data_IF_867923305327
#
_entry.id   IF_867923305327
#
_cell.length_a   1.000
_cell.length_b   1.000
_cell.length_c   1.000
_cell.angle_alpha   90.00
_cell.angle_beta   90.00
_cell.angle_gamma   90.00
#
_symmetry.space_group_name_H-M   'P 1'
#
loop_
_entity.id
_entity.type
_entity.pdbx_description
1 polymer ?
#
# COMPACT_ATOMS: atom_id res chain seq x y z
N UNK A 1 28.89 -29.89 40.95
CA UNK A 1 28.30 -31.18 39.06
C UNK A 1 27.92 -30.01 38.27
N UNK A 2 28.66 -29.70 37.61
CA UNK A 2 27.90 -28.83 36.07
C UNK A 2 28.28 -27.57 35.85
N UNK A 3 27.70 -26.41 34.91
CA UNK A 3 28.65 -26.60 33.62
C UNK A 3 28.89 -25.10 33.39
N UNK A 4 30.07 -24.77 32.72
CA UNK A 4 30.26 -23.48 31.96
C UNK A 4 29.54 -23.02 30.65
N UNK A 5 29.38 -21.96 31.22
CA UNK A 5 28.43 -20.87 29.84
C UNK A 5 29.66 -21.01 28.52
N UNK A 6 29.06 -21.73 27.12
CA UNK A 6 29.48 -21.68 26.18
C UNK A 6 29.10 -20.29 25.43
N UNK A 7 30.32 -19.24 24.87
CA UNK A 7 29.64 -18.08 24.34
C UNK A 7 29.55 -18.47 23.09
N UNK A 8 27.89 -18.15 22.63
CA UNK A 8 27.62 -18.21 20.75
C UNK A 8 28.33 -16.95 20.41
N UNK A 9 29.07 -16.88 19.05
CA UNK A 9 29.37 -15.96 18.30
C UNK A 9 28.27 -15.64 17.52
N UNK A 10 27.51 -14.51 17.62
CA UNK A 10 26.90 -14.17 16.56
C UNK A 10 26.67 -13.72 15.22
N UNK A 11 27.19 -13.85 14.20
CA UNK A 11 28.26 -13.28 13.05
C UNK A 11 27.42 -12.26 12.42
N UNK A 12 28.50 -11.29 12.50
CA UNK A 12 27.77 -9.78 12.27
C UNK A 12 27.95 -9.93 10.73
N UNK A 13 26.80 -10.31 9.62
CA UNK A 13 26.95 -9.46 8.51
C UNK A 13 26.81 -8.02 8.24
N UNK A 14 28.28 -7.45 8.07
CA UNK A 14 28.29 -5.88 7.67
C UNK A 14 27.19 -5.41 6.47
N UNK A 15 26.54 -5.01 7.46
CA UNK A 15 25.60 -3.56 6.19
C UNK A 15 26.82 -2.21 6.28
N UNK A 16 26.96 -1.57 5.37
CA UNK A 16 28.08 -0.18 5.67
C UNK A 16 27.01 0.58 5.57
N UNK A 17 27.26 1.71 6.55
CA UNK A 17 26.29 2.19 7.13
C UNK A 17 26.08 3.81 5.52
N UNK A 18 25.15 3.38 4.80
CA UNK A 18 24.73 4.82 4.22
C UNK A 18 24.44 6.08 4.91
N UNK A 19 24.77 6.75 5.94
CA UNK A 19 24.40 7.44 6.96
C UNK A 19 24.25 8.74 5.84
N UNK A 20 23.51 9.50 6.13
CA UNK A 20 22.68 10.79 5.72
C UNK A 20 21.96 11.27 4.45
N UNK A 21 22.12 10.38 3.20
CA UNK A 21 21.66 10.60 1.58
C UNK A 21 20.36 10.00 1.85
N UNK A 22 20.23 9.03 2.46
CA UNK A 22 18.56 8.97 2.49
C UNK A 22 17.48 9.25 3.13
N UNK A 23 17.67 10.19 4.18
CA UNK A 23 17.48 11.66 5.21
C UNK A 23 16.92 12.63 4.17
N UNK A 24 17.65 12.95 3.11
CA UNK A 24 17.34 14.04 2.66
C UNK A 24 16.45 13.76 1.33
N UNK A 25 16.58 12.48 0.72
CA UNK A 25 15.90 11.97 -0.28
C UNK A 25 14.41 11.95 0.34
N UNK A 26 14.34 11.33 1.25
CA UNK A 26 12.73 11.18 1.98
C UNK A 26 11.66 12.73 2.19
N UNK A 27 12.95 13.45 2.71
CA UNK A 27 12.33 15.10 3.40
C UNK A 27 12.07 15.67 1.63
N UNK A 28 12.63 15.59 0.73
CA UNK A 28 12.24 16.03 -0.61
C UNK A 28 10.69 15.58 -1.40
N UNK A 29 10.93 14.37 -1.09
CA UNK A 29 10.08 13.49 -1.59
C UNK A 29 8.55 13.53 -0.97
N UNK A 30 8.52 13.81 0.51
CA UNK A 30 7.43 14.33 1.30
C UNK A 30 6.61 15.44 1.06
N UNK A 31 7.72 16.69 0.94
CA UNK A 31 7.63 17.93 0.59
C UNK A 31 6.59 18.41 -0.24
N UNK A 32 6.67 17.54 -1.52
CA UNK A 32 5.76 17.70 -2.57
C UNK A 32 4.25 16.99 -2.22
N UNK A 33 4.62 16.13 -2.09
CA UNK A 33 3.19 15.90 -1.20
C UNK A 33 2.05 16.74 -0.35
N UNK A 34 2.50 17.37 0.21
CA UNK A 34 2.02 18.09 1.75
C UNK A 34 1.33 19.37 1.34
N UNK A 35 1.70 19.78 0.04
CA UNK A 35 0.99 21.00 -0.16
C UNK A 35 -0.28 21.19 -0.41
N UNK A 36 -1.26 19.74 -0.03
CA UNK A 36 -2.56 20.37 -0.20
C UNK A 36 -3.73 19.76 1.19
N UNK A 37 -2.91 20.12 2.12
CA UNK A 37 -3.26 20.29 3.01
C UNK A 37 -3.62 21.85 4.38
N UNK A 38 -4.80 22.18 4.07
CA UNK A 38 -5.08 23.41 4.96
C UNK A 38 -5.15 23.29 6.56
N UNK A 39 -4.18 23.48 7.45
CA UNK A 39 -4.38 23.85 8.97
C UNK A 39 -3.92 24.81 9.37
N UNK A 40 -4.43 25.89 10.30
CA UNK A 40 -4.35 26.99 10.70
C UNK A 40 -3.33 26.79 12.12
N UNK A 41 -2.26 25.63 12.47
CA UNK A 41 -1.42 26.16 13.56
C UNK A 41 -0.63 25.19 13.21
N UNK A 42 0.25 25.60 12.74
CA UNK A 42 1.83 25.15 11.94
C UNK A 42 3.07 24.72 12.70
N UNK A 43 3.40 25.12 13.84
CA UNK A 43 4.70 25.09 13.85
C UNK A 43 5.38 23.73 14.46
N UNK A 44 4.13 23.52 16.02
CA UNK A 44 4.78 22.39 16.79
C UNK A 44 3.57 20.90 16.70
N UNK A 45 2.63 21.04 16.16
CA UNK A 45 1.65 20.02 15.33
C UNK A 45 3.03 19.28 14.08
N UNK A 46 3.16 20.35 13.60
CA UNK A 46 4.21 20.01 12.48
C UNK A 46 5.17 19.49 12.81
N UNK A 47 6.59 19.38 14.14
CA UNK A 47 7.55 19.09 14.64
C UNK A 47 7.39 17.40 14.67
N UNK A 48 6.07 17.16 15.51
CA UNK A 48 5.88 15.65 16.20
C UNK A 48 4.96 15.12 14.91
N UNK A 49 4.63 15.00 14.46
CA UNK A 49 3.64 15.35 12.58
C UNK A 49 5.10 14.13 12.06
N UNK A 50 5.92 15.21 11.98
CA UNK A 50 7.06 14.84 10.61
C UNK A 50 8.18 13.69 11.88
N UNK A 51 8.26 13.56 13.05
CA UNK A 51 9.11 12.87 13.79
C UNK A 51 8.07 11.75 13.74
N UNK A 52 7.15 11.32 13.85
CA UNK A 52 6.31 10.12 13.68
C UNK A 52 6.50 9.57 12.27
N UNK A 53 6.08 10.68 11.54
CA UNK A 53 6.63 10.34 9.68
C UNK A 53 7.49 9.52 9.70
N UNK A 54 8.50 10.15 10.08
CA UNK A 54 9.86 9.66 9.88
C UNK A 54 9.85 8.58 10.88
N UNK A 55 9.88 8.17 11.56
CA UNK A 55 9.97 7.00 12.66
C UNK A 55 9.19 5.86 11.88
N UNK A 56 7.79 6.26 11.28
CA UNK A 56 7.56 5.12 10.42
C UNK A 56 7.90 4.74 9.09
N UNK A 57 8.58 5.78 8.35
CA UNK A 57 9.22 5.30 7.16
C UNK A 57 10.42 4.50 7.64
N UNK A 58 11.12 4.85 8.55
CA UNK A 58 12.56 4.17 9.11
C UNK A 58 11.70 2.79 9.13
N UNK A 59 10.76 2.36 10.47
CA UNK A 59 10.67 1.04 10.75
C UNK A 59 9.89 0.45 9.33
N UNK A 60 9.01 0.83 8.42
CA UNK A 60 8.92 0.08 6.85
C UNK A 60 9.96 -0.09 6.39
N UNK A 61 11.04 0.49 6.44
CA UNK A 61 12.73 0.26 5.79
C UNK A 61 13.34 -0.89 6.60
N UNK A 62 12.50 -1.63 7.45
CA UNK A 62 13.04 -2.83 8.49
C UNK A 62 13.98 -2.09 9.70
N UNK A 63 14.17 -0.84 10.04
CA UNK A 63 15.03 -0.57 11.15
C UNK A 63 13.88 -0.62 12.80
N UNK A 64 13.98 -1.66 13.57
CA UNK A 64 13.40 -1.56 15.19
C UNK A 64 13.36 -0.29 15.65
N UNK A 65 12.30 -0.04 15.89
CA UNK A 65 12.14 1.41 17.13
C UNK A 65 11.85 0.15 18.36
N UNK A 66 12.69 1.34 19.16
CA UNK A 66 12.48 0.59 20.60
C UNK A 66 10.47 1.35 21.57
N UNK A 67 10.90 0.52 22.32
CA UNK A 67 9.28 0.77 23.05
C UNK A 67 9.00 2.17 23.10
N UNK A 68 10.05 3.34 23.71
CA UNK A 68 9.90 4.34 23.86
C UNK A 68 9.41 5.10 22.76
N UNK A 69 9.97 4.56 21.86
CA UNK A 69 9.48 5.35 20.42
C UNK A 69 8.34 4.89 19.69
N UNK A 70 8.16 3.51 19.58
CA UNK A 70 6.75 2.96 19.75
C UNK A 70 5.51 3.70 19.92
N UNK A 71 5.73 3.86 21.63
CA UNK A 71 4.96 4.55 22.25
C UNK A 71 4.28 5.92 22.36
N UNK A 72 6.17 6.59 21.84
CA UNK A 72 5.64 8.58 21.46
C UNK A 72 4.93 8.46 20.20
N UNK A 73 5.12 7.24 19.45
CA UNK A 73 4.44 7.58 17.43
C UNK A 73 3.23 7.19 18.05
N UNK A 74 2.91 6.23 19.17
CA UNK A 74 1.23 6.03 19.26
C UNK A 74 0.71 7.34 19.59
N UNK A 75 0.90 7.82 20.94
CA UNK A 75 0.14 9.13 21.59
C UNK A 75 0.35 10.16 20.56
N UNK A 76 0.89 10.42 20.04
CA UNK A 76 1.33 11.26 18.50
C UNK A 76 0.25 11.12 17.54
N UNK A 77 0.04 9.63 17.26
CA UNK A 77 -0.90 9.36 16.35
C UNK A 77 -2.33 9.38 17.08
N UNK A 78 -3.03 9.16 18.34
CA UNK A 78 -3.41 9.10 18.98
C UNK A 78 -4.11 10.81 18.69
N UNK A 79 -3.61 11.43 19.02
CA UNK A 79 -3.92 13.04 19.01
C UNK A 79 -4.27 13.21 17.64
N UNK A 80 -3.66 12.96 16.46
CA UNK A 80 -4.14 13.14 14.97
C UNK A 80 -5.46 13.15 14.86
N UNK A 81 -6.30 13.74 14.23
CA UNK A 81 -7.28 13.61 13.68
C UNK A 81 -7.74 12.61 12.47
N UNK A 82 -8.70 12.56 12.69
CA UNK A 82 -9.24 11.40 11.94
C UNK A 82 -8.54 11.92 10.46
N UNK A 83 -8.89 12.56 9.49
CA UNK A 83 -8.13 13.31 8.31
C UNK A 83 -6.45 13.14 8.12
N UNK A 84 -5.83 13.33 9.51
CA UNK A 84 -4.03 13.37 9.59
C UNK A 84 -4.02 12.02 9.92
N UNK A 85 -4.31 10.99 10.20
CA UNK A 85 -4.27 9.48 10.20
C UNK A 85 -4.49 9.19 9.24
N UNK A 86 -5.55 9.57 8.57
CA UNK A 86 -5.80 8.72 7.13
C UNK A 86 -4.98 9.67 6.33
N UNK A 87 -4.18 10.76 6.46
CA UNK A 87 -3.33 11.23 5.51
C UNK A 87 -1.95 10.28 5.19
N UNK A 88 -1.76 10.22 6.94
CA UNK A 88 -0.36 9.44 7.40
C UNK A 88 -0.55 8.16 6.57
N UNK A 89 -1.43 6.98 6.66
CA UNK A 89 -1.19 5.42 6.09
C UNK A 89 -1.62 5.92 4.34
N UNK A 90 -2.17 6.95 3.66
CA UNK A 90 -2.24 7.28 2.65
C UNK A 90 -0.56 7.33 2.20
N UNK A 91 0.20 8.53 2.81
CA UNK A 91 1.36 8.79 2.69
C UNK A 91 2.46 7.38 2.40
N UNK A 92 2.66 6.69 3.59
CA UNK A 92 2.90 5.41 3.50
C UNK A 92 3.07 4.20 2.56
N UNK A 93 1.94 4.18 2.73
CA UNK A 93 1.07 3.03 1.18
C UNK A 93 1.91 3.55 -0.09
N UNK A 94 1.29 4.45 -0.60
CA UNK A 94 1.81 5.05 -1.78
C UNK A 94 3.25 5.67 -2.27
N UNK A 95 3.74 6.05 -0.98
CA UNK A 95 5.54 5.94 -1.28
C UNK A 95 5.87 5.29 -1.24
N UNK A 96 5.28 3.74 -0.72
CA UNK A 96 5.85 1.72 -0.74
C UNK A 96 6.00 2.07 -2.05
N UNK A 97 4.68 1.84 -2.79
CA UNK A 97 4.10 1.34 -3.54
C UNK A 97 5.30 2.32 -5.24
N UNK A 98 5.33 4.01 -4.98
CA UNK A 98 6.45 4.38 -5.64
C UNK A 98 7.54 3.60 -5.42
N UNK A 99 8.02 4.02 -4.69
CA UNK A 99 9.01 3.52 -4.30
C UNK A 99 10.02 1.52 -4.72
N UNK A 100 8.53 0.84 -4.85
CA UNK A 100 9.19 -0.62 -5.08
C UNK A 100 8.80 -0.59 -6.68
N UNK A 101 7.90 0.71 -7.24
CA UNK A 101 8.09 0.31 -8.77
C UNK A 101 8.70 1.71 -9.62
N UNK A 102 9.49 2.38 -8.64
CA UNK A 102 10.60 3.36 -9.25
C UNK A 102 10.31 4.86 -9.80
N UNK A 103 8.77 5.17 -9.32
CA UNK A 103 8.31 6.05 -10.36
C UNK A 103 7.64 6.94 -8.96
N UNK A 104 7.27 7.97 -9.60
CA UNK A 104 6.35 9.26 -8.91
C UNK A 104 5.01 8.80 -9.34
N UNK A 105 3.94 10.04 -8.08
CA UNK A 105 3.09 9.16 -7.85
C UNK A 105 2.22 9.40 -8.96
N UNK A 106 2.36 10.59 -10.05
CA UNK A 106 1.23 10.62 -11.24
C UNK A 106 1.83 9.42 -12.38
N UNK A 107 3.13 8.44 -11.90
CA UNK A 107 3.01 7.60 -13.07
C UNK A 107 2.32 6.21 -12.63
N UNK A 108 2.23 6.47 -11.38
CA UNK A 108 0.95 4.82 -11.35
C UNK A 108 0.01 4.06 -12.10
N UNK A 109 -0.65 4.92 -12.79
CA UNK A 109 -1.44 4.42 -13.59
C UNK A 109 -1.35 3.80 -14.89
N UNK A 110 0.08 3.77 -15.14
CA UNK A 110 0.74 3.09 -16.56
C UNK A 110 1.67 2.40 -16.68
N UNK A 111 2.03 2.20 -15.10
CA UNK A 111 3.44 1.45 -14.67
C UNK A 111 3.10 0.36 -14.83
N UNK A 112 2.25 -0.36 -14.56
CA UNK A 112 2.92 -1.89 -14.51
C UNK A 112 2.49 -2.30 -15.92
N UNK A 113 2.88 -3.50 -16.34
CA UNK A 113 3.34 -4.62 -17.67
C UNK A 113 3.76 -5.73 -16.99
N UNK A 114 3.86 -6.56 -17.80
CA UNK A 114 4.04 -8.19 -18.28
C UNK A 114 5.32 -8.12 -17.28
N UNK A 115 6.50 -7.00 -18.06
CA UNK A 115 8.06 -7.38 -17.36
C UNK A 115 7.80 -6.74 -15.80
N UNK A 116 7.43 -6.34 -15.13
CA UNK A 116 7.47 -6.23 -13.69
C UNK A 116 6.34 -6.56 -12.78
N UNK A 117 5.26 -7.20 -13.89
CA UNK A 117 4.45 -8.22 -12.60
C UNK A 117 5.15 -8.25 -11.64
N UNK A 118 6.26 -8.65 -11.14
CA UNK A 118 6.69 -9.52 -9.85
C UNK A 118 7.01 -8.08 -9.30
N UNK A 119 6.83 -7.02 -9.47
CA UNK A 119 6.72 -6.02 -8.45
C UNK A 119 5.85 -5.98 -7.53
N UNK A 120 4.80 -5.63 -8.13
CA UNK A 120 3.42 -5.72 -7.17
C UNK A 120 3.18 -6.75 -6.36
N UNK A 121 3.53 -8.14 -6.98
CA UNK A 121 3.75 -9.25 -5.91
C UNK A 121 4.13 -9.04 -5.06
N UNK A 122 6.13 -8.58 -4.98
CA UNK A 122 7.10 -8.47 -3.85
C UNK A 122 6.44 -6.91 -3.01
N UNK A 123 5.53 -6.48 -3.70
CA UNK A 123 4.66 -5.11 -2.80
C UNK A 123 3.85 -5.82 -2.14
N UNK A 124 2.69 -6.39 -2.22
CA UNK A 124 1.70 -7.16 -1.72
C UNK A 124 2.37 -8.11 -0.52
N UNK A 125 3.32 -9.00 -0.75
CA UNK A 125 3.97 -9.70 0.54
C UNK A 125 4.69 -8.58 1.05
N UNK A 126 5.14 -7.91 0.96
CA UNK A 126 5.85 -6.63 1.93
C UNK A 126 4.64 -5.64 2.44
N UNK A 127 3.31 -5.95 2.18
CA UNK A 127 2.50 -5.16 2.65
C UNK A 127 1.27 -6.17 3.82
N UNK A 128 1.61 -7.44 3.74
CA UNK A 128 1.20 -8.33 4.21
C UNK A 128 1.94 -8.48 5.37
N UNK A 129 3.14 -9.43 4.67
CA UNK A 129 4.24 -9.78 5.60
C UNK A 129 4.92 -8.73 6.56
N UNK A 130 5.43 -7.22 6.43
CA UNK A 130 5.83 -6.79 7.10
C UNK A 130 4.81 -4.92 7.57
N UNK A 131 4.78 -4.57 6.69
CA UNK A 131 4.10 -3.26 7.03
C UNK A 131 3.09 -3.38 8.03
N UNK A 132 2.05 -3.88 7.69
CA UNK A 132 1.02 -3.99 8.37
C UNK A 132 1.96 -5.01 10.19
N UNK A 133 2.20 -6.03 9.73
CA UNK A 133 2.77 -6.54 11.41
C UNK A 133 3.53 -5.34 12.01
N UNK A 134 4.23 -4.79 11.45
CA UNK A 134 5.23 -3.26 11.84
C UNK A 134 4.31 -2.43 12.37
N UNK A 135 3.10 -1.58 11.86
CA UNK A 135 2.45 -0.77 12.18
C UNK A 135 1.70 -1.07 13.16
N UNK A 136 1.43 -2.76 13.32
CA UNK A 136 0.32 -3.13 14.52
C UNK A 136 0.74 -3.11 15.45
N UNK A 137 2.56 -3.46 15.76
CA UNK A 137 3.64 -3.41 16.67
C UNK A 137 3.65 -2.07 16.79
N UNK A 138 3.62 -1.21 16.09
CA UNK A 138 3.96 0.19 16.62
C UNK A 138 2.59 1.11 16.58
N UNK A 139 1.53 0.65 16.71
CA UNK A 139 0.20 1.34 16.87
C UNK A 139 -0.31 0.36 17.76
N UNK A 140 0.05 -0.37 18.65
CA UNK A 140 -0.14 -1.32 19.50
C UNK A 140 -1.24 -0.78 20.61
N UNK A 141 0.23 0.19 21.25
CA UNK A 141 -0.38 1.23 22.33
C UNK A 141 -1.62 2.17 22.25
N UNK A 142 -2.26 2.32 20.96
CA UNK A 142 -3.37 2.58 20.06
C UNK A 142 -4.57 2.20 20.60
N UNK A 143 -4.53 1.02 20.71
CA UNK A 143 -5.70 -0.27 20.30
C UNK A 143 -6.52 0.16 22.07
N UNK A 144 -5.33 0.59 23.06
CA UNK A 144 -5.71 0.72 24.43
C UNK A 144 -6.87 1.32 24.63
N UNK A 145 -6.43 2.59 23.62
CA UNK A 145 -7.35 3.92 23.49
C UNK A 145 -8.61 3.86 22.42
N UNK A 146 -8.51 3.48 21.66
CA UNK A 146 -9.53 3.30 20.20
C UNK A 146 -9.39 1.96 19.95
N UNK A 147 -10.36 1.04 20.99
CA UNK A 147 -10.55 -0.52 20.34
C UNK A 147 -11.39 -0.78 18.81
N UNK A 148 -11.50 0.44 18.39
CA UNK A 148 -12.69 0.46 16.82
C UNK A 148 -11.22 0.50 15.78
N UNK A 149 -10.39 1.39 16.13
CA UNK A 149 -9.28 1.28 15.26
C UNK A 149 -8.49 0.19 14.46
N UNK A 150 -8.68 -0.51 13.58
CA UNK A 150 -8.31 -1.61 12.56
C UNK A 150 -7.50 -1.17 11.57
N UNK A 151 -6.08 -0.98 12.16
CA UNK A 151 -5.05 -0.57 11.21
C UNK A 151 -4.68 -1.74 9.96
N UNK A 152 -5.66 -3.29 10.32
CA UNK A 152 -5.09 -3.89 8.88
C UNK A 152 -6.20 -3.25 7.78
N UNK A 153 -7.64 -3.35 8.31
CA UNK A 153 -8.42 -2.84 7.28
C UNK A 153 -7.92 -1.14 6.59
N UNK A 154 -7.67 -0.47 7.58
CA UNK A 154 -6.99 1.02 7.15
C UNK A 154 -6.18 1.01 5.55
N UNK A 155 -4.73 0.12 6.10
CA UNK A 155 -3.42 -0.40 5.41
C UNK A 155 -4.34 -0.61 3.76
N UNK A 156 -4.88 -2.21 4.00
CA UNK A 156 -5.55 -2.63 3.45
C UNK A 156 -6.33 -1.75 2.16
N UNK A 157 -7.50 -1.02 2.54
CA UNK A 157 -8.41 -0.16 1.95
C UNK A 157 -7.80 1.14 1.68
N UNK A 158 -6.36 1.29 1.55
CA UNK A 158 -5.36 2.67 0.98
C UNK A 158 -4.86 1.97 0.25
N UNK A 159 -4.22 0.69 0.56
CA UNK A 159 -3.47 -0.03 -1.31
C UNK A 159 -4.78 -0.67 -1.55
N UNK A 160 -5.71 -0.83 -1.56
CA UNK A 160 -7.01 -0.92 -2.69
C UNK A 160 -6.65 0.45 -3.42
N UNK A 161 -7.73 1.82 -2.72
CA UNK A 161 -7.46 3.22 -3.18
C UNK A 161 -6.40 3.65 -3.98
N UNK A 162 -5.34 3.39 -3.67
CA UNK A 162 -4.54 4.29 -3.63
C UNK A 162 -2.86 3.72 -5.13
N UNK A 163 -3.44 2.38 -4.66
CA UNK A 163 -2.40 1.77 -5.44
C UNK A 163 -3.08 0.88 -7.06
N UNK A 164 -4.00 -0.09 -5.87
CA UNK A 164 -4.45 -1.33 -7.16
C UNK A 164 -5.42 -0.45 -8.20
N UNK A 165 -6.35 0.49 -7.32
CA UNK A 165 -7.40 1.16 -8.21
C UNK A 165 -6.35 2.05 -9.59
N UNK A 166 -5.33 1.95 -9.04
CA UNK A 166 -4.17 3.04 -10.27
C UNK A 166 -3.68 1.97 -11.27
N UNK A 167 -3.29 1.01 -10.84
CA UNK A 167 -2.02 -0.31 -11.59
C UNK A 167 -2.68 -1.30 -12.13
N UNK A 168 -4.01 -1.27 -11.90
CA UNK A 168 -4.93 -2.48 -12.40
C UNK A 168 -5.70 -2.49 -13.69
N UNK A 169 -6.31 -0.91 -14.01
CA UNK A 169 -7.34 -1.22 -14.93
C UNK A 169 -6.21 -1.02 -15.95
N UNK A 170 -5.03 -1.55 -16.47
CA UNK A 170 -4.72 -1.16 -17.67
C UNK A 170 -4.59 -2.82 -18.11
N UNK A 171 -4.66 -3.49 -17.28
CA UNK A 171 -3.81 -4.95 -17.08
C UNK A 171 -4.17 -5.25 -19.01
N UNK A 172 -3.41 -5.94 -19.64
CA UNK A 172 -3.19 -6.29 -20.67
C UNK A 172 -3.02 -8.22 -20.83
N UNK A 173 -2.25 -8.49 -20.12
CA UNK A 173 -1.28 -9.85 -19.84
C UNK A 173 -2.17 -10.54 -19.00
N UNK A 174 -1.74 -11.77 -18.77
CA UNK A 174 -1.59 -13.07 -18.45
C UNK A 174 -1.36 -12.71 -16.75
N UNK A 175 -2.49 -12.36 -15.60
CA UNK A 175 -1.92 -12.60 -14.22
C UNK A 175 -1.94 -13.23 -13.51
N UNK A 176 -0.85 -13.26 -12.97
CA UNK A 176 0.06 -13.89 -11.75
C UNK A 176 -0.95 -14.72 -10.62
N UNK A 177 -1.16 -15.87 -10.63
CA UNK A 177 -2.15 -16.93 -9.51
C UNK A 177 -2.27 -15.86 -7.93
N UNK A 178 -1.12 -15.23 -7.71
CA UNK A 178 -1.29 -13.89 -6.11
C UNK A 178 -1.81 -13.45 -6.36
N UNK A 179 -1.95 -12.59 -8.18
CA UNK A 179 -2.65 -11.66 -8.04
C UNK A 179 -4.13 -11.68 -7.38
N UNK A 180 -4.69 -12.90 -8.16
CA UNK A 180 -6.05 -13.56 -7.53
C UNK A 180 -6.26 -13.42 -6.31
N UNK A 181 -5.28 -14.16 -5.80
CA UNK A 181 -5.38 -14.57 -3.85
C UNK A 181 -5.06 -12.82 -3.58
N UNK A 182 -4.51 -12.18 -4.07
CA UNK A 182 -4.70 -10.36 -3.14
C UNK A 182 -5.84 -10.12 -3.93
N UNK A 183 -6.48 -10.05 -4.73
CA UNK A 183 -7.75 -9.30 -5.15
C UNK A 183 -9.03 -10.14 -4.10
N UNK A 184 -8.92 -11.33 -4.21
CA UNK A 184 -9.93 -11.55 -3.24
C UNK A 184 -9.81 -11.25 -2.10
N UNK A 185 -8.35 -11.67 -1.18
CA UNK A 185 -8.35 -10.65 0.15
C UNK A 185 -8.62 -9.10 0.25
N UNK A 186 -8.44 -8.70 -0.22
CA UNK A 186 -8.98 -7.20 -0.47
C UNK A 186 -10.20 -7.30 -0.47
N UNK A 187 -10.69 -7.89 -1.86
CA UNK A 187 -12.31 -7.65 -1.67
C UNK A 187 -13.20 -7.93 -0.73
N UNK A 188 -12.64 -9.57 0.25
CA UNK A 188 -13.17 -9.74 1.14
C UNK A 188 -12.99 -8.48 2.86
N UNK A 189 -11.48 -8.23 2.75
CA UNK A 189 -11.41 -7.63 3.88
C UNK A 189 -11.23 -6.31 3.95
N UNK A 190 -11.96 -5.40 2.61
CA UNK A 190 -12.14 -4.15 2.72
C UNK A 190 -13.48 -4.02 1.89
N UNK A 191 -14.43 -4.56 2.42
CA UNK A 191 -15.82 -4.70 1.70
C UNK A 191 -16.13 -3.49 2.76
N UNK A 192 -16.54 -1.76 2.13
CA UNK A 192 -17.04 -1.13 2.16
C UNK A 192 -18.05 -0.21 1.41
N UNK A 193 -18.69 0.76 1.68
CA UNK A 193 -19.89 1.09 1.12
C UNK A 193 -19.13 2.70 0.14
N UNK A 194 -17.56 2.61 0.03
CA UNK A 194 -17.18 3.49 -0.93
C UNK A 194 -17.18 3.67 -2.14
N UNK A 195 -17.36 4.83 -2.75
CA UNK A 195 -16.70 4.73 -4.43
C UNK A 195 -15.34 4.04 -5.01
N UNK A 196 -14.57 3.96 -4.02
CA UNK A 196 -13.35 3.05 -4.41
C UNK A 196 -13.60 1.72 -4.39
N UNK A 197 -14.06 1.22 -3.15
CA UNK A 197 -14.71 -0.38 -3.49
C UNK A 197 -15.34 -0.75 -4.31
N UNK A 198 -16.44 0.27 -5.14
CA UNK A 198 -17.32 0.03 -5.98
C UNK A 198 -16.18 -0.48 -7.38
N UNK A 199 -14.86 0.71 -7.61
CA UNK A 199 -14.57 1.18 -8.67
C UNK A 199 -13.34 -0.55 -8.35
N UNK A 200 -12.86 -0.53 -7.36
CA UNK A 200 -12.17 -2.18 -7.20
C UNK A 200 -12.39 -3.56 -7.35
N UNK A 201 -14.03 -3.42 -7.10
CA UNK A 201 -15.16 -4.49 -7.34
C UNK A 201 -15.09 -4.85 -8.88
N UNK A 202 -14.85 -3.87 -9.56
CA UNK A 202 -15.38 -3.63 -11.29
C UNK A 202 -14.31 -4.19 -11.90
N UNK A 203 -12.96 -3.87 -11.07
CA UNK A 203 -11.40 -3.79 -11.60
C UNK A 203 -11.20 -5.59 -11.61
N UNK A 204 -11.49 -5.89 -10.23
CA UNK A 204 -11.25 -7.15 -9.76
C UNK A 204 -12.10 -8.50 -10.04
N UNK A 205 -13.01 -8.17 -10.35
CA UNK A 205 -14.13 -8.67 -11.39
C UNK A 205 -13.68 -8.93 -12.49
N UNK A 206 -13.33 -8.26 -13.55
CA UNK A 206 -13.11 -8.25 -14.81
C UNK A 206 -11.94 -8.81 -14.67
N UNK A 207 -10.11 -8.73 -14.26
CA UNK A 207 -9.72 -9.51 -13.86
C UNK A 207 -9.67 -11.20 -13.85
N UNK A 208 -10.64 -11.16 -12.74
CA UNK A 208 -10.50 -12.73 -12.22
C UNK A 208 -11.92 -13.44 -13.29
N UNK A 209 -12.42 -12.76 -14.42
CA UNK A 209 -13.50 -13.55 -15.14
C UNK A 209 -11.82 -13.24 -16.38
N UNK A 210 -11.14 -12.80 -16.62
CA UNK A 210 -10.47 -12.57 -18.07
C UNK A 210 -9.66 -14.50 -18.08
N UNK A 211 -9.55 -14.88 -17.24
CA UNK A 211 -8.96 -16.27 -17.09
C UNK A 211 -10.11 -17.32 -17.44
N UNK A 212 -11.34 -17.07 -17.31
CA UNK A 212 -12.15 -18.16 -18.05
C UNK A 212 -12.80 -17.93 -18.94
N UNK A 213 -12.02 -16.97 -19.64
CA UNK A 213 -12.61 -16.94 -21.29
C UNK A 213 -11.33 -16.25 -21.93
N UNK A 214 -10.39 -17.32 -22.65
CA UNK A 214 -9.93 -16.67 -23.74
C UNK A 214 -10.50 -16.53 -24.88
N UNK A 215 -10.87 -15.36 -24.94
CA UNK A 215 -11.27 -14.77 -26.48
C UNK A 215 -12.82 -14.97 -26.75
N UNK A 216 -12.82 -13.66 -25.87
CA UNK A 216 -13.86 -12.83 -27.05
C UNK A 216 -13.49 -12.20 -28.10
N UNK A 217 -12.53 -12.53 -29.46
CA UNK A 217 -13.11 -12.37 -30.77
C UNK A 217 -14.48 -13.03 -30.92
N UNK A 218 -14.89 -11.45 -31.06
CA UNK A 218 -16.05 -10.83 -32.26
C UNK A 218 -15.79 -9.76 -32.40
N UNK A 219 -15.78 -9.05 -33.26
CA UNK A 219 -15.47 -9.49 -34.26
C UNK A 219 -16.56 -10.21 -35.57
N UNK A 220 -17.77 -9.59 -34.70
CA UNK A 220 -19.19 -8.94 -36.06
C UNK A 220 -18.71 -8.06 -36.10
N UNK A 221 -18.23 -7.39 -37.01
CA UNK A 221 -18.28 -7.91 -38.12
C UNK A 221 -19.39 -7.43 -39.02
N UNK A 222 -19.51 -6.00 -39.05
CA UNK A 222 -20.37 -4.96 -39.84
C UNK A 222 -20.54 -5.65 -41.19
N UNK A 223 -21.22 -6.61 -41.77
CA UNK A 223 -21.33 -6.49 -42.99
C UNK A 223 -22.71 -7.51 -43.51
N UNK A 224 -23.51 -6.14 -44.54
CA UNK A 224 -24.72 -6.38 -44.73
C UNK A 224 -25.24 -7.60 -44.99
N UNK A 225 -26.16 -7.66 -45.00
CA UNK A 225 -27.52 -8.44 -46.05
C UNK A 225 -28.51 -7.67 -45.56
N UNK A 226 -29.33 -6.78 -46.16
CA UNK A 226 -29.86 -6.74 -47.62
C UNK A 226 -31.35 -8.23 -47.40
N UNK A 227 -32.14 -7.72 -47.40
CA UNK A 227 -34.06 -8.17 -48.24
C UNK A 227 -33.82 -9.42 -46.80
N UNK A 228 -34.82 -9.16 -46.31
CA UNK A 228 -36.37 -9.11 -46.91
C UNK A 228 -37.37 -8.80 -45.90
N UNK A 229 -38.46 -7.84 -45.91
CA UNK A 229 -39.66 -7.48 -45.56
C UNK A 229 -40.71 -8.12 -46.27
N UNK A 230 -41.35 -9.03 -46.16
CA UNK A 230 -42.83 -9.63 -46.67
C UNK A 230 -43.40 -10.83 -45.92
N UNK A 231 -44.78 -10.26 -45.74
CA UNK A 231 -46.23 -11.24 -45.18
C UNK A 231 -45.71 -11.33 -43.95
N UNK A 232 -46.40 -10.74 -42.82
CA UNK A 232 -48.03 -10.84 -42.35
C UNK A 232 -48.58 -9.95 -42.31
#
# INVERSE_FOLDING_TARGET
MFIPSGSLHSASIGYAPRKNHAKQVILQQSKRSINNFPIDNFSDFYSDFWKCHLQLIISLQGFELDASTRHLCAMNIMEMNGFAKAGLINFLTENNACKAFGCATNELESILNADNSEILSALWKQTVSKIIPTLQAILYPLKVFQDDFDIRHAVLATFRNKVLNRVLPSIDFRIPLLYRSMIFSILILTDDNSQEFIIFKKIGGSILAYEHGQKKSSAIGCNKCSDVNDVI
#
